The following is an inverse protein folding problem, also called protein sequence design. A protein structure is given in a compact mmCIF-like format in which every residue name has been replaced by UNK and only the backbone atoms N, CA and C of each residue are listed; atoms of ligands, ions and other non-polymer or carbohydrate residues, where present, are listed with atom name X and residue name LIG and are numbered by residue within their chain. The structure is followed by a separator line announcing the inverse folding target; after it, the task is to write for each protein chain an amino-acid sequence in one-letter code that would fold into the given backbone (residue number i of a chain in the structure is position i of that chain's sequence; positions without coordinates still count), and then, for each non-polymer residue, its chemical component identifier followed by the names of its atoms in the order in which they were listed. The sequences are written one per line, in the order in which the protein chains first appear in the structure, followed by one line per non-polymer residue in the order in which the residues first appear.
data_IF_874886758243
#
_entry.id   IF_874886758243
#
_cell.length_a   1.000
_cell.length_b   1.000
_cell.length_c   1.000
_cell.angle_alpha   90.00
_cell.angle_beta   90.00
_cell.angle_gamma   90.00
#
_symmetry.space_group_name_H-M   'P 1'
#
loop_
_entity.id
_entity.type
_entity.pdbx_description
1 polymer ?
#
# COMPACT_ATOMS: atom_id res chain seq x y z
N UNK A 1 50.10 -53.27 40.11
CA UNK A 1 51.34 -52.57 41.32
C UNK A 1 51.59 -51.54 41.31
N UNK A 2 51.80 -50.63 42.43
CA UNK A 2 52.59 -49.76 42.49
C UNK A 2 52.72 -47.96 41.78
N UNK A 3 52.76 -47.25 42.17
CA UNK A 3 53.32 -45.94 42.04
C UNK A 3 54.54 -45.73 41.03
N UNK A 4 54.59 -44.65 40.69
CA UNK A 4 55.81 -43.41 40.84
C UNK A 4 55.33 -42.26 40.32
N UNK A 5 55.25 -41.25 41.06
CA UNK A 5 55.64 -40.08 41.30
C UNK A 5 56.22 -39.64 40.56
N UNK A 6 57.19 -38.19 39.57
CA UNK A 6 57.81 -37.63 39.82
C UNK A 6 57.71 -35.96 39.36
N UNK A 7 58.01 -35.18 40.44
CA UNK A 7 58.02 -33.43 40.33
C UNK A 7 59.17 -32.94 39.16
N UNK A 8 57.91 -31.96 38.39
CA UNK A 8 59.21 -30.63 38.28
C UNK A 8 59.77 -30.09 37.39
N UNK A 9 60.10 -28.81 37.25
CA UNK A 9 60.18 -27.18 36.86
C UNK A 9 59.41 -26.86 36.39
N UNK A 10 59.08 -25.34 36.76
CA UNK A 10 58.99 -23.94 35.91
C UNK A 10 60.30 -23.10 36.14
N UNK A 11 60.57 -22.38 35.31
CA UNK A 11 60.39 -21.29 34.78
C UNK A 11 59.77 -20.71 33.81
N UNK A 12 59.01 -19.35 34.02
CA UNK A 12 59.46 -18.20 34.06
C UNK A 12 59.10 -17.54 32.92
N UNK A 13 58.48 -16.83 32.10
CA UNK A 13 58.23 -15.19 31.70
C UNK A 13 59.23 -15.11 30.54
N UNK A 14 58.59 -15.31 29.39
CA UNK A 14 58.81 -13.95 28.23
C UNK A 14 57.66 -13.44 27.77
N UNK A 15 57.20 -12.39 27.99
CA UNK A 15 56.52 -11.60 26.85
C UNK A 15 57.18 -11.01 26.24
N UNK A 16 56.23 -11.29 24.53
CA UNK A 16 56.45 -10.62 23.32
C UNK A 16 55.12 -10.71 22.47
N UNK A 17 54.30 -9.05 22.76
CA UNK A 17 53.58 -9.05 22.55
C UNK A 17 53.07 -9.36 20.73
N UNK A 18 52.38 -9.83 20.48
CA UNK A 18 51.88 -9.77 18.65
C UNK A 18 50.39 -10.15 18.80
N UNK A 19 49.86 -8.54 18.67
CA UNK A 19 48.79 -7.99 18.82
C UNK A 19 47.59 -9.02 17.73
N UNK A 20 46.85 -10.24 17.97
CA UNK A 20 46.07 -10.85 17.57
C UNK A 20 44.81 -9.90 17.12
N UNK A 21 44.41 -9.04 15.99
CA UNK A 21 43.07 -8.68 15.74
C UNK A 21 42.03 -9.48 16.02
N UNK A 22 40.95 -9.34 16.74
CA UNK A 22 39.72 -9.93 16.93
C UNK A 22 38.53 -9.80 15.59
N UNK A 23 38.99 -10.70 14.47
CA UNK A 23 37.67 -10.36 13.17
C UNK A 23 36.32 -11.36 13.93
N UNK A 24 35.90 -10.83 14.94
CA UNK A 24 34.44 -11.02 15.03
C UNK A 24 33.65 -10.93 13.83
N UNK A 25 33.38 -12.01 13.13
CA UNK A 25 32.57 -11.91 12.05
C UNK A 25 31.28 -11.66 13.04
N UNK A 26 30.65 -10.22 13.25
CA UNK A 26 29.42 -10.00 13.39
C UNK A 26 28.72 -10.26 12.12
N UNK A 27 27.78 -11.08 12.30
CA UNK A 27 26.58 -11.70 11.16
C UNK A 27 25.78 -10.29 11.45
N UNK A 28 25.81 -9.24 10.26
CA UNK A 28 24.86 -8.00 10.63
C UNK A 28 23.26 -8.36 10.72
N UNK A 29 22.85 -8.38 11.48
CA UNK A 29 21.06 -8.42 11.56
C UNK A 29 20.90 -7.06 10.81
N UNK A 30 20.23 -6.99 10.01
CA UNK A 30 19.86 -5.63 8.94
C UNK A 30 18.24 -5.56 9.56
N UNK A 31 18.34 -4.53 10.38
CA UNK A 31 16.78 -4.35 10.81
C UNK A 31 16.86 -3.44 9.62
N UNK A 32 15.57 -3.90 8.55
CA UNK A 32 14.90 -3.50 7.75
C UNK A 32 13.90 -2.34 8.44
N UNK A 33 14.27 -1.02 7.86
CA UNK A 33 13.93 -0.02 8.18
C UNK A 33 12.21 0.25 7.85
N UNK A 34 11.42 -0.06 8.19
CA UNK A 34 9.71 0.21 7.56
C UNK A 34 9.70 1.85 7.85
N UNK A 35 8.80 2.28 6.96
CA UNK A 35 8.62 3.49 6.98
C UNK A 35 7.57 3.66 6.59
N UNK A 36 6.58 4.11 7.14
CA UNK A 36 5.08 4.48 7.05
C UNK A 36 3.96 3.11 7.41
N UNK A 37 3.43 3.22 8.56
CA UNK A 37 1.90 2.58 8.33
C UNK A 37 1.42 2.90 7.47
N UNK A 38 1.04 1.79 7.08
CA UNK A 38 -0.13 1.71 5.67
C UNK A 38 -1.19 1.16 5.77
N UNK A 39 -1.88 0.67 7.24
CA UNK A 39 -2.57 0.00 7.46
C UNK A 39 -2.76 0.05 8.96
N UNK A 40 -3.78 0.04 9.64
CA UNK A 40 -4.29 -0.36 11.12
C UNK A 40 -5.50 -0.53 11.30
N UNK A 41 -5.92 -0.99 12.39
CA UNK A 41 -7.04 -1.87 12.78
C UNK A 41 -7.41 -2.74 14.20
N UNK A 42 -7.70 -1.69 14.98
CA UNK A 42 -7.75 -1.86 16.36
C UNK A 42 -9.20 -2.25 16.91
N UNK A 43 -10.29 -2.70 16.02
CA UNK A 43 -11.66 -3.26 16.02
C UNK A 43 -12.06 -2.29 16.98
N UNK A 44 -11.45 -1.21 17.66
CA UNK A 44 -12.56 -0.18 19.00
C UNK A 44 -13.42 0.31 18.62
N UNK A 45 -13.60 0.66 17.27
CA UNK A 45 -14.79 0.80 16.24
C UNK A 45 -16.07 0.24 16.21
N UNK A 46 -16.28 -1.22 16.79
CA UNK A 46 -16.83 -2.39 17.01
C UNK A 46 -17.03 -3.22 15.68
N UNK A 47 -16.20 -2.37 14.31
CA UNK A 47 -16.98 -3.68 12.99
C UNK A 47 -15.10 -4.05 12.56
N UNK A 48 -15.50 -4.87 11.97
CA UNK A 48 -14.37 -5.16 10.76
C UNK A 48 -14.61 -4.60 9.33
N UNK A 49 -14.87 -3.46 9.35
CA UNK A 49 -14.62 -2.95 7.87
C UNK A 49 -13.44 -2.96 6.98
N UNK A 50 -13.67 -3.27 5.87
CA UNK A 50 -12.39 -3.43 5.43
C UNK A 50 -11.78 -4.72 5.31
N UNK A 51 -12.36 -5.78 5.65
CA UNK A 51 -11.87 -7.35 5.89
C UNK A 51 -13.07 -7.87 5.26
N UNK A 52 -11.96 -8.67 4.95
CA UNK A 52 -13.02 -10.12 3.17
C UNK A 52 -12.89 -11.16 4.36
N UNK A 53 -14.05 -12.18 4.25
CA UNK A 53 -14.52 -13.30 5.17
C UNK A 53 -13.81 -14.52 4.15
N UNK A 54 -13.41 -15.72 4.71
CA UNK A 54 -13.22 -17.02 4.46
C UNK A 54 -13.62 -18.01 4.93
N UNK A 55 -14.73 -18.65 5.62
CA UNK A 55 -14.66 -19.56 6.87
C UNK A 55 -14.67 -18.81 8.27
N UNK A 56 -15.18 -19.85 9.20
CA UNK A 56 -15.39 -19.28 10.44
C UNK A 56 -16.18 -18.36 11.01
N UNK A 57 -16.83 -18.42 11.92
CA UNK A 57 -17.29 -17.48 12.83
C UNK A 57 -16.77 -16.25 13.56
N UNK A 58 -17.13 -15.11 12.97
CA UNK A 58 -15.96 -13.94 12.88
C UNK A 58 -17.13 -12.48 13.58
N UNK A 59 -16.71 -12.12 14.85
CA UNK A 59 -17.67 -10.81 14.95
C UNK A 59 -16.40 -9.75 15.98
N UNK A 60 -16.53 -8.82 16.18
CA UNK A 60 -16.07 -7.78 16.53
C UNK A 60 -16.75 -7.87 17.94
N UNK A 61 -16.13 -7.96 19.71
CA UNK A 61 -16.42 -7.74 20.42
C UNK A 61 -15.85 -7.63 21.45
N UNK A 62 -15.58 -6.73 22.40
CA UNK A 62 -14.82 -5.92 23.16
C UNK A 62 -13.50 -5.45 23.03
N UNK A 63 -13.38 -5.20 21.96
CA UNK A 63 -12.26 -4.20 21.15
C UNK A 63 -11.58 -5.37 20.41
N UNK A 64 -11.94 -6.49 20.53
CA UNK A 64 -11.38 -7.41 19.43
C UNK A 64 -12.03 -8.35 18.27
N UNK A 65 -11.10 -8.51 17.46
CA UNK A 65 -11.96 -9.69 16.00
C UNK A 65 -11.90 -10.74 16.60
N UNK A 66 -13.04 -11.45 16.94
CA UNK A 66 -12.79 -12.91 17.42
C UNK A 66 -13.14 -13.74 17.07
N UNK A 67 -12.80 -14.83 16.43
CA UNK A 67 -12.98 -16.15 15.49
C UNK A 67 -13.83 -17.32 17.10
N UNK A 68 -14.95 -17.62 16.87
CA UNK A 68 -15.23 -18.16 17.95
C UNK A 68 -15.43 -20.09 17.43
N UNK A 69 -15.53 -20.37 16.13
CA UNK A 69 -15.79 -21.72 15.32
C UNK A 69 -14.53 -23.11 15.72
N UNK A 70 -14.32 -23.22 16.10
CA UNK A 70 -13.66 -24.55 16.38
C UNK A 70 -13.68 -25.55 15.69
N UNK A 71 -14.63 -25.58 15.18
CA UNK A 71 -14.63 -26.73 14.25
C UNK A 71 -14.27 -26.41 12.83
N UNK A 72 -14.04 -25.09 12.22
CA UNK A 72 -13.53 -24.65 11.03
C UNK A 72 -12.44 -25.25 10.48
N UNK A 73 -12.23 -25.79 9.51
CA UNK A 73 -11.22 -26.31 9.24
C UNK A 73 -10.20 -25.34 8.73
N UNK A 74 -10.48 -23.93 8.09
CA UNK A 74 -9.88 -22.94 7.89
C UNK A 74 -10.18 -21.76 8.00
N UNK A 75 -10.48 -20.71 9.26
CA UNK A 75 -10.82 -19.99 9.48
C UNK A 75 -9.96 -18.61 8.85
N UNK A 76 -10.32 -17.55 8.14
CA UNK A 76 -9.28 -16.64 7.76
C UNK A 76 -10.48 -15.08 7.36
N UNK A 77 -9.62 -14.09 7.61
CA UNK A 77 -10.07 -12.79 7.75
C UNK A 77 -8.51 -12.20 6.81
N UNK A 78 -9.25 -11.29 5.57
CA UNK A 78 -8.16 -11.24 4.83
C UNK A 78 -8.33 -8.82 4.53
N UNK A 79 -7.03 -8.72 4.84
CA UNK A 79 -7.21 -6.74 4.88
C UNK A 79 -5.83 -6.67 3.94
N UNK A 80 -5.94 -4.97 3.52
CA UNK A 80 -4.83 -4.42 2.82
C UNK A 80 -5.01 -5.26 1.53
N UNK A 81 -3.73 -4.86 0.70
CA UNK A 81 -4.04 -5.36 -0.83
C UNK A 81 -2.95 -6.15 -1.07
N UNK A 82 -3.35 -7.07 -2.01
CA UNK A 82 -2.67 -8.32 -2.83
C UNK A 82 -1.04 -7.74 -3.45
N UNK A 83 -1.02 -6.71 -3.92
CA UNK A 83 0.21 -6.01 -4.51
C UNK A 83 1.42 -5.68 -3.41
N UNK A 84 0.74 -5.86 -2.13
CA UNK A 84 2.35 -5.50 -1.16
C UNK A 84 2.91 -6.61 -1.22
N UNK A 85 4.73 -6.17 -1.68
CA UNK A 85 5.42 -6.80 -1.60
C UNK A 85 5.95 -6.72 -0.29
N UNK A 86 7.36 -5.69 -0.07
CA UNK A 86 8.12 -5.31 0.87
C UNK A 86 7.19 -4.70 2.06
N UNK A 87 6.94 -5.84 3.27
CA UNK A 87 6.31 -5.06 4.39
C UNK A 87 6.34 -6.16 5.43
N UNK A 88 5.73 -5.12 6.73
CA UNK A 88 5.71 -6.00 8.33
C UNK A 88 4.39 -5.99 8.73
N UNK A 89 3.87 -6.57 8.91
CA UNK A 89 2.75 -6.79 9.84
C UNK A 89 2.36 -7.33 10.64
N UNK A 90 2.17 -6.69 12.22
CA UNK A 90 1.64 -7.08 13.44
C UNK A 90 0.60 -7.01 13.68
N UNK A 91 0.43 -7.97 14.82
CA UNK A 91 -0.84 -8.00 15.92
C UNK A 91 -1.16 -8.82 16.79
N UNK A 92 -1.53 -8.20 17.91
CA UNK A 92 -1.72 -8.86 18.88
C UNK A 92 -3.14 -10.30 18.30
N UNK A 93 -2.43 -11.70 19.14
CA UNK A 93 -3.43 -13.01 19.20
C UNK A 93 -3.40 -13.16 20.22
N UNK A 94 -4.46 -13.54 20.60
CA UNK A 94 -5.01 -14.63 21.79
C UNK A 94 -5.48 -15.67 21.74
N UNK A 95 -5.13 -16.92 21.26
CA UNK A 95 -5.70 -18.26 21.27
C UNK A 95 -6.78 -18.68 22.27
N UNK A 96 -7.98 -18.94 22.26
CA UNK A 96 -8.81 -19.12 23.10
C UNK A 96 -8.86 -20.56 23.35
N UNK A 97 -8.87 -21.51 22.84
CA UNK A 97 -8.79 -23.06 22.33
C UNK A 97 -8.17 -23.31 21.50
N UNK A 98 -7.80 -24.73 21.50
CA UNK A 98 -6.96 -25.71 20.18
C UNK A 98 -7.70 -27.18 20.31
N UNK A 99 -8.31 -26.73 18.95
CA UNK A 99 -8.71 -28.55 18.86
C UNK A 99 -7.87 -29.65 18.48
N UNK A 100 -6.61 -29.41 18.27
CA UNK A 100 -5.32 -30.38 18.54
C UNK A 100 -4.31 -29.79 18.94
N UNK A 101 -3.15 -30.65 18.92
CA UNK A 101 -1.73 -30.35 18.60
C UNK A 101 -1.49 -29.40 17.43
N UNK A 102 -2.06 -29.99 16.10
CA UNK A 102 -1.83 -29.00 15.27
C UNK A 102 -2.72 -28.06 15.07
N UNK A 103 -3.63 -27.72 15.43
CA UNK A 103 -5.05 -26.43 15.08
C UNK A 103 -3.74 -25.25 15.55
N UNK A 104 -4.35 -23.65 15.01
CA UNK A 104 -3.33 -22.96 14.80
C UNK A 104 -4.68 -21.57 15.02
N UNK A 105 -4.36 -20.66 15.88
CA UNK A 105 -4.29 -19.30 15.61
C UNK A 105 -2.79 -18.87 15.47
N UNK A 106 -3.23 -17.88 14.21
CA UNK A 106 -1.83 -16.91 13.71
C UNK A 106 -2.15 -15.94 12.61
N UNK A 107 -1.02 -15.21 12.08
CA UNK A 107 -0.98 -14.19 11.30
C UNK A 107 -0.42 -14.59 10.19
N UNK A 108 -0.89 -13.95 8.84
CA UNK A 108 -0.75 -14.38 7.34
C UNK A 108 -0.18 -12.58 6.50
N UNK A 109 0.53 -12.79 6.18
CA UNK A 109 1.33 -12.02 5.11
C UNK A 109 1.82 -12.37 3.56
N UNK A 110 1.75 -11.66 2.74
CA UNK A 110 1.82 -11.97 1.10
C UNK A 110 0.72 -13.05 0.60
N UNK A 111 -0.11 -13.01 1.54
CA UNK A 111 -1.37 -14.04 0.72
C UNK A 111 -2.08 -13.71 -0.53
N UNK A 112 -1.85 -14.23 -1.08
CA UNK A 112 -1.99 -14.10 -2.93
C UNK A 112 -3.65 -14.97 -3.02
N UNK A 113 -3.47 -15.75 -2.13
CA UNK A 113 -4.91 -16.53 -2.63
C UNK A 113 -5.45 -16.79 -0.81
N UNK A 114 -6.80 -17.78 -0.95
CA UNK A 114 -7.04 -18.19 0.31
C UNK A 114 -6.30 -19.29 0.80
N UNK A 115 -5.55 -19.51 -0.09
CA UNK A 115 -4.64 -20.86 0.69
C UNK A 115 -3.23 -20.91 0.08
N UNK A 116 -2.97 -19.53 -0.39
CA UNK A 116 -1.15 -19.51 -0.77
C UNK A 116 -0.92 -17.95 -0.08
N UNK A 117 0.26 -18.07 0.97
CA UNK A 117 0.45 -17.48 1.66
C UNK A 117 1.81 -17.93 2.90
N UNK A 118 2.42 -16.60 3.27
CA UNK A 118 3.73 -17.03 4.35
C UNK A 118 2.86 -16.76 5.66
N UNK A 119 2.72 -17.48 6.95
CA UNK A 119 1.75 -17.65 8.25
C UNK A 119 2.41 -17.68 9.32
N UNK A 120 2.41 -16.98 10.22
CA UNK A 120 3.45 -17.02 11.48
C UNK A 120 2.34 -17.53 12.17
N UNK A 121 2.34 -19.15 12.87
CA UNK A 121 1.21 -20.21 13.49
C UNK A 121 1.40 -20.44 14.70
N UNK A 122 0.56 -19.90 16.27
CA UNK A 122 0.97 -20.52 17.05
C UNK A 122 0.17 -21.53 17.34
N UNK A 123 0.64 -22.78 17.49
CA UNK A 123 0.23 -24.13 17.68
C UNK A 123 -0.54 -25.18 18.87
N UNK A 124 -1.37 -25.31 18.49
CA UNK A 124 -1.66 -26.46 20.37
C UNK A 124 -0.88 -27.01 20.73
N UNK A 125 0.26 -27.15 20.11
CA UNK A 125 1.37 -27.92 20.90
C UNK A 125 2.58 -27.40 21.78
N UNK A 126 2.35 -25.89 21.79
CA UNK A 126 3.08 -25.39 22.37
C UNK A 126 3.81 -24.92 21.52
N UNK A 127 4.41 -24.79 20.04
CA UNK A 127 5.32 -24.35 19.15
C UNK A 127 5.01 -22.90 18.59
N UNK A 128 5.45 -21.95 18.24
CA UNK A 128 5.47 -21.10 17.17
C UNK A 128 6.20 -21.53 15.86
N UNK A 129 5.36 -21.58 14.63
CA UNK A 129 6.05 -22.01 13.43
C UNK A 129 5.77 -20.49 12.37
N UNK A 130 7.25 -20.12 11.73
CA UNK A 130 6.37 -19.32 10.60
C UNK A 130 6.58 -20.47 9.41
N UNK A 131 5.48 -20.69 8.49
CA UNK A 131 5.13 -21.66 7.18
C UNK A 131 5.12 -20.79 5.88
N UNK A 132 5.18 -21.81 5.39
CA UNK A 132 5.09 -21.47 3.59
C UNK A 132 3.74 -22.13 3.27
N UNK A 133 2.88 -21.29 3.48
CA UNK A 133 1.45 -22.38 2.72
C UNK A 133 1.21 -22.84 1.42
N UNK A 134 1.09 -23.81 0.52
CA UNK A 134 0.68 -23.51 -0.99
C UNK A 134 -0.30 -24.52 -1.69
N UNK A 135 -1.75 -24.15 -0.93
CA UNK A 135 -2.74 -25.23 -1.15
C UNK A 135 -2.50 -25.95 0.34
N UNK A 136 -2.45 -27.50 0.14
CA UNK A 136 -2.44 -28.12 1.26
C UNK A 136 -1.29 -28.34 1.47
N UNK A 137 -0.01 -27.61 0.84
CA UNK A 137 1.55 -28.08 0.92
C UNK A 137 1.96 -27.10 1.73
N UNK A 138 2.33 -27.31 3.06
CA UNK A 138 3.37 -26.34 4.36
C UNK A 138 3.94 -27.09 4.39
N UNK A 139 5.03 -25.64 4.08
CA UNK A 139 6.51 -25.96 4.58
C UNK A 139 7.10 -25.46 5.85
N UNK A 140 7.43 -25.75 7.08
CA UNK A 140 8.27 -24.76 7.80
C UNK A 140 9.16 -24.38 7.73
N UNK A 141 9.38 -22.81 7.56
CA UNK A 141 10.77 -22.16 7.55
C UNK A 141 11.70 -22.47 8.62
N UNK A 142 10.99 -22.06 9.52
CA UNK A 142 11.70 -22.53 11.03
C UNK A 142 10.40 -22.24 12.21
N UNK A 143 10.54 -22.68 13.45
CA UNK A 143 10.07 -23.34 14.47
C UNK A 143 10.97 -22.73 15.64
N UNK A 144 10.28 -22.33 17.15
CA UNK A 144 10.71 -22.10 18.11
C UNK A 144 9.33 -22.95 19.25
N UNK A 145 9.74 -23.69 20.30
CA UNK A 145 8.85 -23.88 21.35
C UNK A 145 9.07 -22.67 22.65
N UNK A 146 7.88 -22.07 22.55
CA UNK A 146 7.55 -20.54 23.22
C UNK A 146 6.74 -21.04 24.45
N UNK A 147 5.64 -22.10 24.77
CA UNK A 147 4.89 -22.70 25.97
C UNK A 147 3.39 -21.40 25.20
N UNK A 148 3.06 -22.13 24.50
CA UNK A 148 1.57 -21.26 24.13
C UNK A 148 0.37 -21.86 25.18
N UNK A 149 -0.11 -20.18 25.89
CA UNK A 149 -1.25 -20.81 27.00
C UNK A 149 -2.34 -19.96 26.30
N UNK A 150 -3.48 -20.52 26.58
CA UNK A 150 -4.78 -20.04 25.99
C UNK A 150 -5.13 -18.62 27.01
N UNK A 151 -5.94 -18.14 26.28
CA UNK A 151 -6.17 -17.13 27.29
C UNK A 151 -5.27 -15.64 27.21
N UNK A 152 -4.06 -15.65 26.54
CA UNK A 152 -2.82 -15.02 26.92
C UNK A 152 -2.53 -14.11 25.51
N UNK A 153 -2.16 -13.08 25.43
CA UNK A 153 -2.09 -11.99 24.36
C UNK A 153 -0.74 -12.51 24.14
N UNK A 154 -0.45 -12.71 22.31
CA UNK A 154 0.90 -12.86 22.05
C UNK A 154 0.96 -11.37 20.59
N UNK A 155 2.07 -11.07 20.77
CA UNK A 155 2.44 -10.51 19.33
C UNK A 155 2.84 -10.73 18.42
N UNK A 156 2.48 -11.16 17.47
CA UNK A 156 2.78 -11.71 16.31
C UNK A 156 3.49 -10.81 15.27
N UNK A 157 5.16 -10.83 14.67
CA UNK A 157 4.87 -10.13 13.62
C UNK A 157 5.84 -10.73 12.44
N UNK A 158 5.28 -10.40 11.09
CA UNK A 158 5.84 -10.77 9.90
C UNK A 158 6.44 -10.13 9.52
N UNK A 159 7.92 -10.10 8.71
CA UNK A 159 8.27 -9.38 7.90
C UNK A 159 8.72 -10.30 6.69
N UNK A 160 8.54 -9.44 5.75
CA UNK A 160 9.05 -9.71 4.42
C UNK A 160 9.24 -8.79 3.49
N UNK A 161 10.81 -9.10 3.09
CA UNK A 161 11.06 -8.52 2.14
C UNK A 161 12.22 -9.10 1.25
N UNK A 162 11.73 -8.61 0.05
CA UNK A 162 12.62 -9.35 -1.03
C UNK A 162 11.64 -11.13 -1.32
N UNK A 163 12.78 -11.78 -1.06
CA UNK A 163 12.27 -13.52 -0.66
C UNK A 163 12.80 -13.30 0.67
N UNK A 164 13.29 -12.59 1.59
CA UNK A 164 13.03 -12.77 3.20
C UNK A 164 12.36 -13.09 3.80
N UNK A 165 11.79 -13.80 4.40
CA UNK A 165 10.79 -13.52 5.09
C UNK A 165 11.14 -14.08 6.86
N UNK A 166 10.78 -12.89 8.04
CA UNK A 166 10.78 -13.55 9.27
C UNK A 166 9.85 -13.39 9.78
N UNK A 167 9.97 -13.99 10.80
CA UNK A 167 8.49 -13.93 12.05
C UNK A 167 9.02 -13.93 13.63
N UNK A 168 8.23 -13.02 14.14
CA UNK A 168 9.16 -12.88 15.54
C UNK A 168 7.26 -13.10 16.74
N UNK A 169 7.65 -13.44 18.05
CA UNK A 169 6.58 -13.55 18.78
C UNK A 169 6.85 -12.68 19.85
N UNK A 170 5.92 -12.10 20.57
CA UNK A 170 6.68 -10.79 21.52
C UNK A 170 8.06 -10.01 21.29
N UNK A 171 8.17 -9.88 20.11
CA UNK A 171 9.29 -9.25 19.51
C UNK A 171 10.77 -9.77 19.34
N UNK A 172 10.63 -11.32 19.85
CA UNK A 172 11.68 -12.15 19.74
C UNK A 172 11.84 -13.06 18.24
N UNK A 173 12.73 -12.62 17.34
CA UNK A 173 12.57 -13.25 16.46
C UNK A 173 12.83 -15.24 16.60
N UNK A 174 12.28 -15.81 16.29
CA UNK A 174 11.51 -17.76 16.20
C UNK A 174 12.37 -18.00 14.74
N UNK A 175 12.13 -17.25 13.84
CA UNK A 175 12.45 -18.25 13.02
C UNK A 175 12.70 -16.59 11.31
N UNK A 176 13.96 -17.00 10.63
CA UNK A 176 14.17 -16.57 9.69
C UNK A 176 14.03 -17.50 8.28
N UNK A 177 14.27 -17.23 6.73
CA UNK A 177 14.78 -17.63 5.71
C UNK A 177 14.62 -17.14 4.70
N UNK A 178 14.84 -17.76 3.59
CA UNK A 178 15.10 -17.42 2.11
C UNK A 178 13.70 -17.85 1.25
N UNK A 179 12.67 -17.99 0.93
CA UNK A 179 11.32 -18.24 0.56
C UNK A 179 11.11 -17.35 -0.89
N UNK A 180 10.68 -18.12 -1.79
CA UNK A 180 9.85 -17.30 -2.95
C UNK A 180 8.53 -17.77 -3.41
N UNK A 181 7.77 -18.40 -2.65
CA UNK A 181 6.08 -19.14 -3.09
C UNK A 181 5.87 -17.87 -3.50
N UNK A 182 5.93 -16.93 -2.52
CA UNK A 182 4.78 -15.50 -3.18
C UNK A 182 5.97 -14.45 -2.58
N UNK A 183 5.72 -13.34 -3.67
CA UNK A 183 6.72 -12.17 -3.73
C UNK A 183 5.32 -10.90 -3.40
N UNK A 184 4.53 -11.00 -3.36
CA UNK A 184 3.35 -10.23 -2.63
C UNK A 184 1.61 -10.68 -2.38
N UNK A 185 1.60 -9.89 -2.03
CA UNK A 185 0.23 -10.04 -1.02
C UNK A 185 -0.14 -9.53 0.24
N UNK A 186 -1.68 -9.96 0.45
CA UNK A 186 -2.47 -9.14 1.31
C UNK A 186 -2.15 -9.74 2.29
N UNK A 187 -2.29 -8.96 3.57
CA UNK A 187 -2.02 -9.76 5.35
C UNK A 187 -3.43 -10.39 5.39
N UNK A 188 -3.56 -11.81 6.51
CA UNK A 188 -4.79 -12.14 7.60
C UNK A 188 -4.24 -12.71 8.78
N UNK A 189 -5.72 -12.95 9.11
CA UNK A 189 -5.57 -13.39 10.28
C UNK A 189 -6.57 -14.91 10.31
N UNK A 190 -5.61 -15.96 10.79
CA UNK A 190 -6.29 -17.31 10.26
C UNK A 190 -6.33 -18.40 11.34
N UNK A 191 -7.20 -18.99 11.58
CA UNK A 191 -7.48 -19.72 12.52
C UNK A 191 -7.87 -20.97 12.09
N UNK A 192 -7.25 -22.51 12.20
CA UNK A 192 -7.36 -24.28 12.11
C UNK A 192 -7.79 -24.68 13.13
N UNK A 193 -8.73 -25.09 13.03
CA UNK A 193 -9.87 -25.88 13.72
C UNK A 193 -9.50 -25.19 15.63
N UNK A 194 -9.84 -24.42 15.85
CA UNK A 194 -9.30 -23.24 16.93
C UNK A 194 -9.53 -21.85 16.97
N UNK A 195 -10.23 -21.16 18.02
CA UNK A 195 -10.49 -19.85 18.04
C UNK A 195 -9.85 -19.16 18.85
N UNK A 196 -10.14 -17.70 18.62
CA UNK A 196 -9.13 -16.74 19.16
C UNK A 196 -9.11 -15.33 18.70
N UNK A 197 -8.98 -14.23 19.58
CA UNK A 197 -9.21 -13.23 19.11
C UNK A 197 -7.73 -12.47 18.98
N UNK A 198 -7.94 -11.14 17.92
CA UNK A 198 -7.57 -10.64 17.29
C UNK A 198 -7.36 -8.92 17.45
N UNK A 199 -5.99 -8.52 17.58
CA UNK A 199 -6.67 -6.92 18.16
C UNK A 199 -4.79 -5.99 17.87
N UNK A 200 -4.94 -5.20 17.70
CA UNK A 200 -3.73 -4.04 17.24
C UNK A 200 -3.32 -4.23 15.72
N UNK A 201 -3.68 -4.68 14.74
CA UNK A 201 -3.29 -4.99 13.83
C UNK A 201 -2.46 -3.88 13.23
N UNK A 202 -1.23 -3.77 12.82
CA UNK A 202 -0.67 -2.62 11.99
C UNK A 202 0.35 -3.43 10.94
N UNK A 203 0.59 -2.84 9.74
CA UNK A 203 1.56 -2.98 8.62
C UNK A 203 2.41 -1.64 8.33
N UNK A 204 3.45 -1.76 8.48
CA UNK A 204 4.41 -0.80 7.88
C UNK A 204 5.20 -1.43 6.06
N UNK A 205 5.03 -0.09 5.67
CA UNK A 205 5.88 -0.36 4.43
C UNK A 205 7.53 -0.65 4.32
N UNK A 206 7.91 -1.94 4.01
CA UNK A 206 9.64 -2.12 4.04
C UNK A 206 10.32 -1.17 3.28
N UNK A 207 10.95 -0.33 3.66
CA UNK A 207 11.58 0.27 3.13
C UNK A 207 13.22 -0.13 2.21
N UNK A 208 12.76 -0.06 1.20
CA UNK A 208 13.89 -0.36 0.78
C UNK A 208 14.71 1.22 -0.06
N UNK A 209 15.75 1.44 0.12
CA UNK A 209 17.24 2.55 -0.50
C UNK A 209 17.55 3.62 0.35
N UNK A 210 18.45 3.93 1.15
CA UNK A 210 19.20 4.96 2.22
C UNK A 210 19.40 6.50 1.72
N UNK A 211 19.09 6.75 2.87
CA UNK A 211 19.72 8.25 2.50
C UNK A 211 20.97 8.40 3.65
N UNK A 212 21.96 9.20 3.50
CA UNK A 212 22.80 9.66 4.51
C UNK A 212 22.98 9.79 6.20
N UNK A 213 24.31 9.23 6.35
CA UNK A 213 24.06 9.71 7.75
C UNK A 213 24.36 10.98 8.35
N UNK A 214 23.27 11.40 9.16
CA UNK A 214 23.84 12.72 10.20
C UNK A 214 23.17 12.08 11.71
N UNK A 215 23.81 12.83 12.21
CA UNK A 215 23.45 12.44 13.78
C UNK A 215 22.29 13.17 14.23
N UNK A 216 21.86 12.57 15.41
CA UNK A 216 20.42 12.48 16.02
C UNK A 216 20.14 14.16 16.70
N UNK A 217 19.44 14.96 16.52
CA UNK A 217 19.31 15.80 17.33
C UNK A 217 17.78 15.52 18.07
N UNK A 218 17.56 16.48 19.17
CA UNK A 218 16.31 15.51 20.45
C UNK A 218 15.25 15.52 19.83
N UNK A 219 14.53 15.11 20.68
CA UNK A 219 12.71 14.52 20.20
C UNK A 219 12.16 15.76 19.79
N UNK A 220 11.09 16.12 18.85
CA UNK A 220 9.87 17.55 18.89
C UNK A 220 9.22 16.95 19.71
N UNK A 221 8.41 17.78 20.59
CA UNK A 221 7.05 17.99 21.30
C UNK A 221 6.16 18.41 20.91
N UNK A 222 6.16 18.15 19.22
CA UNK A 222 5.31 19.21 18.33
C UNK A 222 4.74 18.16 17.05
N UNK A 223 3.38 18.73 17.18
CA UNK A 223 2.77 17.58 16.00
C UNK A 223 3.28 18.04 14.15
N UNK A 224 3.23 17.04 13.52
CA UNK A 224 4.03 17.05 12.28
C UNK A 224 3.67 18.12 11.76
N UNK A 225 4.93 18.75 10.92
CA UNK A 225 4.92 19.49 9.92
C UNK A 225 3.96 19.29 8.62
N UNK A 226 2.26 20.06 8.69
CA UNK A 226 1.94 20.21 7.44
C UNK A 226 2.70 21.13 6.15
N UNK A 227 3.20 19.41 5.66
CA UNK A 227 3.68 20.44 4.41
C UNK A 227 2.39 21.10 3.84
N UNK A 228 2.36 22.60 3.72
CA UNK A 228 1.19 22.77 2.49
C UNK A 228 1.99 21.81 1.60
N UNK A 229 0.71 22.26 0.37
CA UNK A 229 1.16 21.50 -1.18
C UNK A 229 1.30 22.59 -1.49
N UNK A 230 2.49 22.29 -2.19
CA UNK A 230 3.50 23.39 -2.91
C UNK A 230 2.51 24.21 -3.15
N UNK A 231 2.83 25.57 -2.81
CA UNK A 231 2.38 26.77 -2.56
C UNK A 231 3.70 27.62 -4.19
N UNK A 232 4.08 26.53 -4.86
CA UNK A 232 5.09 27.21 -6.27
C UNK A 232 4.29 27.22 -7.23
N UNK A 233 5.22 28.36 -7.76
CA UNK A 233 4.53 28.48 -9.36
C UNK A 233 4.70 27.50 -10.19
N UNK A 234 3.41 27.15 -11.21
CA UNK A 234 4.00 26.36 -12.45
C UNK A 234 5.50 26.10 -12.81
N UNK A 235 5.93 24.77 -13.05
CA UNK A 235 7.54 24.76 -13.25
C UNK A 235 7.56 25.66 -14.65
N UNK A 236 8.82 25.98 -14.98
CA UNK A 236 9.62 26.20 -16.07
C UNK A 236 9.84 25.23 -16.58
N UNK A 237 9.68 24.59 -18.00
CA UNK A 237 10.15 23.90 -19.21
C UNK A 237 11.84 24.38 -18.76
N UNK A 238 12.76 22.62 -18.79
CA UNK A 238 13.79 22.78 -19.09
C UNK A 238 14.35 22.84 -21.00
N UNK A 239 13.27 22.42 -21.36
CA UNK A 239 13.49 22.10 -22.91
C UNK A 239 12.24 21.88 -23.55
N UNK A 240 11.60 22.08 -24.84
CA UNK A 240 10.75 21.52 -25.08
C UNK A 240 11.29 20.74 -25.93
N UNK A 241 10.12 19.71 -26.43
CA UNK A 241 10.25 18.85 -27.40
C UNK A 241 8.56 18.48 -28.24
N UNK A 242 8.61 18.92 -29.48
CA UNK A 242 7.33 18.16 -30.23
C UNK A 242 7.52 16.78 -30.20
N UNK A 243 5.80 16.46 -29.75
CA UNK A 243 6.16 15.05 -30.09
C UNK A 243 4.72 14.54 -31.36
N UNK A 244 5.45 13.57 -32.64
CA UNK A 244 4.98 13.52 -33.41
C UNK A 244 3.91 11.87 -33.55
N UNK A 245 4.47 11.53 -32.28
CA UNK A 245 3.86 9.76 -32.31
C UNK A 245 4.12 9.50 -30.57
N UNK A 246 2.90 8.98 -30.57
CA UNK A 246 3.16 8.21 -28.98
C UNK A 246 4.37 7.57 -28.50
N UNK A 247 5.02 7.92 -27.36
CA UNK A 247 5.82 7.50 -26.52
C UNK A 247 5.57 6.27 -25.93
N UNK A 248 5.99 5.33 -26.23
CA UNK A 248 6.39 3.73 -25.27
C UNK A 248 7.43 4.35 -23.91
N UNK A 249 6.45 3.56 -22.46
CA UNK A 249 7.71 3.50 -21.46
C UNK A 249 7.69 2.22 -21.04
N UNK A 250 8.26 1.16 -20.95
CA UNK A 250 8.65 -0.11 -20.44
C UNK A 250 8.83 0.11 -18.84
N UNK A 251 10.10 1.32 -18.18
CA UNK A 251 10.74 1.18 -17.39
C UNK A 251 9.99 2.39 -16.47
N UNK A 252 10.97 3.02 -16.16
CA UNK A 252 11.02 4.62 -15.44
C UNK A 252 11.81 5.87 -17.08
N UNK A 253 11.22 6.47 -17.25
CA UNK A 253 11.55 7.26 -17.74
C UNK A 253 11.44 8.93 -16.68
N UNK A 254 12.66 9.68 -16.92
CA UNK A 254 12.73 10.71 -16.43
C UNK A 254 12.74 11.81 -17.89
N UNK A 255 12.30 12.98 -17.39
CA UNK A 255 11.64 14.42 -18.58
C UNK A 255 12.50 15.06 -17.98
N UNK A 256 13.46 14.95 -17.07
CA UNK A 256 14.10 16.28 -16.53
C UNK A 256 13.82 17.99 -16.42
N UNK A 257 12.21 17.90 -16.13
CA UNK A 257 11.24 18.58 -16.35
C UNK A 257 11.23 19.41 -17.82
N UNK A 258 11.67 18.39 -18.81
CA UNK A 258 10.86 19.06 -20.47
C UNK A 258 9.59 18.95 -21.01
N UNK A 259 9.31 19.85 -21.71
CA UNK A 259 7.68 19.75 -22.03
C UNK A 259 7.53 19.14 -23.58
N UNK A 260 6.80 17.83 -23.43
CA UNK A 260 6.51 17.22 -24.52
C UNK A 260 4.99 18.13 -24.91
N UNK A 261 4.76 18.37 -26.37
CA UNK A 261 3.53 18.96 -26.67
C UNK A 261 3.15 18.26 -28.38
N UNK A 262 2.35 18.69 -29.16
CA UNK A 262 2.38 18.86 -30.43
C UNK A 262 1.50 17.02 -31.04
N UNK A 263 1.02 16.82 -30.21
CA UNK A 263 0.21 15.60 -30.14
C UNK A 263 -1.34 15.53 -30.21
N UNK A 264 -2.37 15.09 -31.56
CA UNK A 264 -3.70 15.44 -31.73
C UNK A 264 -3.66 16.66 -31.72
N UNK A 265 -5.22 17.41 -31.55
CA UNK A 265 -5.75 18.60 -32.32
C UNK A 265 -6.21 19.93 -31.62
N UNK A 266 -6.01 19.45 -29.77
CA UNK A 266 -6.03 20.30 -28.98
C UNK A 266 -7.60 19.51 -28.75
N UNK A 267 -8.56 19.16 -29.57
CA UNK A 267 -9.86 19.21 -28.96
C UNK A 267 -10.22 18.14 -27.86
N UNK A 268 -11.71 17.27 -28.01
CA UNK A 268 -12.11 16.70 -27.07
C UNK A 268 -12.44 15.45 -27.45
N UNK A 269 -11.84 14.89 -28.60
CA UNK A 269 -11.94 13.84 -29.44
C UNK A 269 -11.46 12.66 -28.74
N UNK A 270 -12.69 11.55 -28.77
CA UNK A 270 -12.19 10.40 -28.02
C UNK A 270 -11.27 9.16 -28.51
N UNK A 271 -10.58 10.04 -29.41
CA UNK A 271 -9.86 8.81 -30.57
C UNK A 271 -8.35 9.18 -30.82
N UNK A 272 -8.22 10.54 -29.95
CA UNK A 272 -6.80 10.81 -30.38
C UNK A 272 -5.25 10.25 -29.52
N UNK A 273 -4.28 9.59 -30.07
CA UNK A 273 -3.17 9.49 -29.97
C UNK A 273 -3.01 10.04 -28.43
N UNK A 274 -2.45 9.15 -27.51
CA UNK A 274 -1.48 9.98 -26.22
C UNK A 274 -0.41 10.34 -26.25
N UNK A 275 0.20 11.24 -25.60
CA UNK A 275 1.86 11.23 -25.33
C UNK A 275 2.39 10.49 -25.49
N UNK A 276 2.22 9.75 -24.18
CA UNK A 276 2.79 8.44 -23.52
C UNK A 276 1.68 7.03 -23.23
N UNK A 277 2.53 6.21 -23.53
CA UNK A 277 1.42 4.96 -23.38
C UNK A 277 3.32 3.74 -22.04
N UNK A 278 2.11 4.01 -21.15
CA UNK A 278 3.01 3.42 -20.11
C UNK A 278 2.65 1.60 -19.89
N UNK A 279 3.76 1.41 -20.51
CA UNK A 279 3.87 -0.53 -19.74
C UNK A 279 3.44 -1.05 -18.36
N UNK A 280 2.71 -1.86 -17.83
CA UNK A 280 2.76 -2.71 -16.77
C UNK A 280 4.38 -2.42 -15.96
N UNK A 281 4.00 -1.57 -14.65
CA UNK A 281 5.12 -1.28 -13.54
C UNK A 281 6.00 -0.23 -14.16
N UNK A 282 5.76 0.76 -15.39
CA UNK A 282 6.37 1.94 -16.02
C UNK A 282 6.63 2.76 -14.93
N UNK A 283 6.93 3.47 -14.75
CA UNK A 283 7.21 5.42 -13.82
C UNK A 283 7.89 6.06 -15.29
N UNK A 284 7.06 7.14 -14.97
CA UNK A 284 6.68 8.39 -15.90
C UNK A 284 7.06 9.85 -14.64
N UNK A 285 8.19 10.32 -14.43
CA UNK A 285 8.52 11.57 -13.91
C UNK A 285 8.97 12.59 -14.26
N UNK A 286 8.90 13.78 -13.74
CA UNK A 286 9.46 15.19 -13.94
C UNK A 286 9.26 15.06 -15.35
N UNK A 287 7.74 15.52 -16.06
CA UNK A 287 7.61 15.61 -17.23
C UNK A 287 6.64 16.89 -17.37
N UNK A 288 6.60 18.04 -18.04
CA UNK A 288 5.54 19.04 -19.14
C UNK A 288 4.82 18.51 -20.02
N UNK A 289 3.54 18.43 -19.49
CA UNK A 289 2.71 18.35 -21.31
C UNK A 289 2.34 19.65 -21.35
N UNK A 290 2.68 20.15 -22.60
CA UNK A 290 1.85 21.24 -23.29
C UNK A 290 0.80 20.60 -24.48
N UNK A 291 -0.08 21.96 -24.69
CA UNK A 291 -0.81 21.61 -25.77
C UNK A 291 -0.11 21.45 -26.80
N UNK A 292 -0.84 21.03 -28.04
CA UNK A 292 -2.06 19.85 -27.68
C UNK A 292 -1.36 18.62 -27.61
N UNK A 293 -2.11 18.37 -26.59
CA UNK A 293 -1.86 16.79 -25.46
C UNK A 293 -2.55 15.77 -25.69
N UNK A 294 -3.12 15.49 -26.85
CA UNK A 294 -4.08 14.59 -27.01
C UNK A 294 -4.52 13.54 -26.04
N UNK A 295 -4.50 12.40 -25.81
CA UNK A 295 -5.37 11.88 -24.92
C UNK A 295 -4.09 11.60 -23.89
N UNK A 296 -3.61 12.60 -23.43
CA UNK A 296 -2.37 13.00 -22.35
C UNK A 296 -1.36 11.23 -22.02
N UNK A 297 -1.71 10.86 -20.81
CA UNK A 297 -1.28 9.69 -20.73
C UNK A 297 -1.49 8.52 -20.37
N UNK A 298 -1.43 7.12 -21.54
CA UNK A 298 -2.16 6.30 -20.71
C UNK A 298 -1.28 4.88 -20.18
N UNK A 299 -2.02 4.21 -18.61
CA UNK A 299 -1.46 3.29 -18.23
C UNK A 299 -1.93 1.96 -18.44
N UNK A 300 -1.15 0.67 -19.00
CA UNK A 300 -1.54 -0.43 -19.56
C UNK A 300 -1.43 -1.53 -18.37
N UNK A 301 -1.36 -1.05 -17.12
CA UNK A 301 -0.60 -1.57 -16.12
C UNK A 301 -0.84 -0.66 -14.42
N UNK A 302 -0.23 -1.70 -14.11
CA UNK A 302 -0.31 -0.60 -12.25
C UNK A 302 0.74 -0.12 -13.47
N UNK A 303 0.89 1.73 -12.72
CA UNK A 303 1.62 2.82 -13.56
C UNK A 303 2.41 3.79 -12.04
N UNK A 304 3.47 4.30 -12.37
CA UNK A 304 3.24 5.71 -11.34
C UNK A 304 3.71 7.13 -12.13
N UNK A 305 3.08 8.14 -11.80
CA UNK A 305 3.61 9.02 -12.40
C UNK A 305 3.70 10.38 -11.33
N UNK A 306 4.75 10.56 -11.65
CA UNK A 306 5.69 11.25 -10.10
C UNK A 306 6.10 12.64 -10.98
N UNK A 307 5.37 13.44 -10.23
CA UNK A 307 6.05 15.15 -10.73
C UNK A 307 5.91 15.72 -12.21
N UNK A 308 4.38 15.42 -12.87
CA UNK A 308 4.30 15.11 -14.14
C UNK A 308 3.37 16.57 -14.31
N UNK A 309 3.06 17.19 -15.11
CA UNK A 309 2.49 18.81 -15.11
C UNK A 309 2.02 18.98 -16.57
N UNK A 310 0.31 18.94 -16.20
CA UNK A 310 -0.61 19.48 -17.58
C UNK A 310 -0.90 20.84 -17.96
N UNK A 311 -0.27 21.46 -18.56
CA UNK A 311 -0.12 23.12 -18.82
C UNK A 311 -1.85 23.35 -19.55
N UNK A 312 -2.20 22.07 -20.34
CA UNK A 312 -3.88 22.23 -21.07
C UNK A 312 -3.74 20.75 -21.30
N UNK A 313 -4.90 20.34 -20.50
CA UNK A 313 -5.19 18.83 -20.45
C UNK A 313 -6.26 18.80 -22.20
N UNK A 314 -5.66 18.04 -22.79
CA UNK A 314 -6.38 17.24 -24.24
C UNK A 314 -7.85 16.93 -23.42
N UNK A 315 -7.78 15.61 -24.18
CA UNK A 315 -9.05 15.07 -23.93
C UNK A 315 -9.23 14.47 -22.28
N UNK A 316 -8.00 13.67 -22.10
CA UNK A 316 -7.70 13.24 -20.73
C UNK A 316 -6.36 13.71 -20.37
N UNK A 317 -5.95 14.08 -18.81
CA UNK A 317 -4.34 14.21 -18.25
C UNK A 317 -4.01 13.01 -18.42
N UNK A 318 -4.53 11.77 -17.84
CA UNK A 318 -3.88 10.13 -18.00
C UNK A 318 -5.30 9.67 -17.77
N UNK A 319 -4.84 8.47 -18.39
CA UNK A 319 -5.84 7.10 -18.45
C UNK A 319 -6.11 5.92 -17.81
N UNK A 320 -6.41 5.57 -16.81
CA UNK A 320 -5.78 4.03 -16.23
C UNK A 320 -6.64 2.67 -17.02
N UNK A 321 -5.91 2.06 -17.35
CA UNK A 321 -6.86 0.81 -18.74
C UNK A 321 -6.39 -0.48 -18.07
N UNK A 322 -5.05 -0.83 -17.62
CA UNK A 322 -5.13 -1.75 -16.76
C UNK A 322 -4.37 -2.02 -15.47
N UNK A 323 -4.53 -3.10 -14.90
CA UNK A 323 -3.91 -3.65 -13.84
C UNK A 323 -4.90 -3.21 -12.46
N UNK A 324 -4.44 -3.01 -10.99
CA UNK A 324 -5.30 -3.10 -9.86
C UNK A 324 -4.67 -1.52 -8.96
N UNK A 325 -3.16 -0.86 -9.31
CA UNK A 325 -2.86 0.36 -8.24
C UNK A 325 -2.36 0.88 -9.29
N UNK A 326 -2.74 2.56 -9.14
CA UNK A 326 -2.10 3.50 -9.86
C UNK A 326 -1.45 4.69 -8.84
N UNK A 327 -0.44 5.41 -9.32
CA UNK A 327 -0.05 6.13 -7.93
C UNK A 327 0.30 7.41 -9.54
N UNK A 328 -0.57 8.66 -8.46
CA UNK A 328 -0.09 9.57 -9.27
C UNK A 328 0.58 10.66 -7.90
N UNK A 329 1.62 11.64 -7.84
CA UNK A 329 2.66 11.82 -6.69
C UNK A 329 3.15 13.22 -7.06
N UNK A 330 2.87 14.09 -6.53
CA UNK A 330 3.43 15.38 -6.99
C UNK A 330 2.17 15.59 -8.46
N UNK A 331 3.17 17.06 -9.03
CA UNK A 331 2.22 17.60 -10.53
C UNK A 331 1.33 18.26 -10.51
N UNK A 332 0.77 18.75 -11.24
CA UNK A 332 0.03 19.37 -11.28
C UNK A 332 -1.25 19.15 -12.75
N UNK A 333 -2.47 19.85 -13.48
CA UNK A 333 -2.86 19.40 -14.54
C UNK A 333 -4.03 21.00 -14.36
N UNK A 334 -3.89 21.35 -15.24
CA UNK A 334 -5.02 22.69 -15.63
C UNK A 334 -5.88 22.82 -16.47
N UNK A 335 -6.80 23.37 -16.89
CA UNK A 335 -7.70 23.47 -18.31
C UNK A 335 -8.32 22.61 -18.20
N UNK A 336 -8.80 21.02 -17.71
CA UNK A 336 -9.40 20.40 -18.27
C UNK A 336 -10.89 20.70 -18.37
N UNK A 337 -11.55 19.82 -19.48
CA UNK A 337 -12.92 20.49 -19.65
C UNK A 337 -14.22 19.81 -19.44
N UNK A 338 -13.72 18.41 -19.49
CA UNK A 338 -14.36 17.37 -18.60
C UNK A 338 -13.66 16.67 -17.30
N UNK A 339 -12.78 16.06 -17.95
CA UNK A 339 -11.90 15.00 -16.81
C UNK A 339 -10.20 14.96 -16.68
N UNK A 340 -10.05 15.29 -16.12
CA UNK A 340 -8.22 15.27 -15.51
C UNK A 340 -8.10 13.63 -15.28
N UNK A 341 -8.24 12.96 -14.73
CA UNK A 341 -7.83 11.66 -14.50
C UNK A 341 -9.03 10.62 -14.85
N UNK A 342 -9.09 9.88 -15.94
CA UNK A 342 -10.24 9.08 -16.32
C UNK A 342 -9.90 7.60 -15.51
N UNK A 343 -10.46 6.33 -14.97
CA UNK A 343 -10.53 5.31 -15.02
C UNK A 343 -11.17 4.16 -15.94
N UNK A 344 -10.70 3.31 -16.31
CA UNK A 344 -11.29 2.56 -17.22
C UNK A 344 -11.53 0.96 -16.33
N UNK A 345 -9.79 0.41 -15.96
CA UNK A 345 -9.38 -0.47 -15.30
C UNK A 345 -10.09 -0.74 -14.33
N UNK A 346 -9.91 -1.44 -13.38
CA UNK A 346 -9.89 -1.80 -12.34
C UNK A 346 -8.89 -1.97 -11.30
N UNK A 347 -9.72 -1.68 -9.44
CA UNK A 347 -7.95 -1.46 -8.67
C UNK A 347 -8.31 0.13 -8.38
N UNK A 348 -7.48 0.73 -7.81
CA UNK A 348 -7.70 1.73 -6.73
C UNK A 348 -6.25 3.12 -7.50
N UNK A 349 -6.60 3.69 -7.70
CA UNK A 349 -5.54 5.24 -7.97
C UNK A 349 -5.43 6.12 -6.77
N UNK A 350 -4.08 6.11 -6.49
CA UNK A 350 -3.63 7.06 -5.34
C UNK A 350 -3.17 8.40 -6.32
N UNK A 351 -3.59 9.54 -5.26
CA UNK A 351 -3.58 10.96 -5.87
C UNK A 351 -3.24 11.78 -4.68
N UNK A 352 -1.72 12.24 -4.80
CA UNK A 352 -0.89 12.37 -3.66
C UNK A 352 -0.32 14.02 -4.10
N UNK A 353 -0.66 14.84 -2.98
CA UNK A 353 0.28 15.44 -3.08
C UNK A 353 -0.30 16.77 -4.77
N UNK A 354 -1.23 16.79 -5.26
CA UNK A 354 -1.63 17.26 -6.46
C UNK A 354 -2.07 18.39 -6.64
N UNK A 355 -2.02 18.94 -7.90
CA UNK A 355 -3.10 20.27 -7.81
C UNK A 355 -3.31 20.44 -9.07
N UNK A 356 -4.88 20.93 -8.68
CA UNK A 356 -5.63 20.70 -10.04
C UNK A 356 -6.35 22.43 -10.08
N UNK A 357 -6.67 22.67 -11.49
CA UNK A 357 -7.08 24.51 -12.12
C UNK A 357 -7.67 24.19 -12.63
N UNK A 358 -8.98 24.33 -12.68
CA UNK A 358 -9.92 25.06 -13.82
C UNK A 358 -10.15 23.56 -14.46
N UNK A 359 -11.21 23.24 -13.75
CA UNK A 359 -11.56 21.56 -14.67
C UNK A 359 -12.89 21.10 -14.51
N UNK A 360 -13.49 20.72 -14.76
CA UNK A 360 -14.91 19.59 -14.65
C UNK A 360 -14.54 18.46 -13.71
N UNK A 361 -14.15 17.73 -13.50
CA UNK A 361 -13.36 16.51 -12.81
C UNK A 361 -12.19 16.22 -12.58
N UNK A 362 -11.36 16.00 -11.34
CA UNK A 362 -10.54 15.74 -11.48
C UNK A 362 -10.05 14.20 -11.19
N UNK A 363 -11.02 13.47 -11.21
CA UNK A 363 -11.05 11.75 -11.14
C UNK A 363 -12.92 11.34 -11.49
N UNK A 364 -12.56 10.83 -12.80
CA UNK A 364 -13.59 9.88 -13.04
C UNK A 364 -13.24 8.20 -13.21
N UNK A 365 -14.55 7.61 -11.47
CA UNK A 365 -14.52 6.12 -12.67
C UNK A 365 -15.51 5.89 -13.92
N UNK A 366 -14.58 5.42 -14.72
CA UNK A 366 -15.16 4.73 -15.78
C UNK A 366 -16.83 4.55 -15.36
N UNK A 367 -18.34 5.20 -16.00
CA UNK A 367 -19.25 4.79 -15.74
C UNK A 367 -20.29 4.21 -16.97
N UNK A 368 -19.63 3.67 -17.85
CA UNK A 368 -20.51 3.32 -19.13
C UNK A 368 -19.25 2.85 -20.02
N UNK A 369 -18.14 2.27 -19.68
CA UNK A 369 -17.16 1.44 -20.32
C UNK A 369 -17.65 0.00 -20.34
N UNK A 370 -17.07 -0.56 -21.89
CA UNK A 370 -18.07 -2.47 -22.09
C UNK A 370 -17.28 -2.71 -20.79
N UNK A 371 -16.26 -2.34 -20.07
CA UNK A 371 -16.56 -4.00 -18.84
C UNK A 371 -15.90 -2.99 -17.55
N UNK A 372 -17.27 -3.46 -16.75
CA UNK A 372 -17.79 -2.53 -15.33
C UNK A 372 -16.54 -3.59 -14.77
N UNK A 373 -15.83 -2.50 -13.78
CA UNK A 373 -15.18 -3.07 -12.72
C UNK A 373 -15.70 -2.34 -11.24
N UNK A 374 -15.12 -2.63 -10.43
CA UNK A 374 -14.77 -1.76 -8.85
C UNK A 374 -13.55 -1.10 -9.10
N UNK A 375 -14.00 0.41 -9.10
CA UNK A 375 -12.37 1.22 -8.92
C UNK A 375 -12.72 2.28 -7.91
N UNK A 376 -11.39 2.32 -7.47
CA UNK A 376 -11.72 3.18 -6.15
C UNK A 376 -10.12 4.32 -6.89
N UNK A 377 -10.14 5.37 -5.89
CA UNK A 377 -9.25 6.70 -5.45
C UNK A 377 -9.20 6.95 -4.09
N UNK A 378 -7.80 7.40 -4.00
CA UNK A 378 -7.32 7.96 -2.61
C UNK A 378 -7.10 9.23 -2.84
N UNK A 379 -7.28 10.78 -2.46
CA UNK A 379 -6.80 11.76 -2.82
C UNK A 379 -6.46 12.50 -1.38
N UNK A 380 -5.09 12.68 -1.24
CA UNK A 380 -4.38 12.95 -0.13
C UNK A 380 -3.53 13.95 -0.40
N UNK A 381 -3.30 15.58 -0.06
CA UNK A 381 -3.03 16.37 0.31
C UNK A 381 -3.06 17.14 -1.08
N UNK A 382 -4.18 17.00 -1.91
CA UNK A 382 -4.76 17.63 -3.01
C UNK A 382 -4.95 19.11 -2.74
N UNK A 383 -4.85 20.31 -3.76
CA UNK A 383 -5.36 21.36 -4.10
C UNK A 383 -5.64 21.62 -4.80
N UNK A 384 -7.28 22.00 -4.99
CA UNK A 384 -8.09 22.06 -6.02
C UNK A 384 -8.60 24.02 -5.95
N UNK A 385 -8.51 24.76 -7.43
CA UNK A 385 -8.74 25.53 -7.58
C UNK A 385 -9.79 25.63 -8.83
N UNK A 386 -10.94 26.37 -8.69
CA UNK A 386 -11.95 26.46 -9.61
C UNK A 386 -12.28 24.98 -10.77
N UNK A 387 -12.14 23.72 -9.92
CA UNK A 387 -12.72 22.68 -9.99
C UNK A 387 -14.11 22.20 -9.79
N UNK A 388 -14.95 21.49 -10.37
CA UNK A 388 -15.90 21.41 -10.86
C UNK A 388 -16.20 20.28 -9.37
N UNK A 389 -15.95 18.87 -9.91
CA UNK A 389 -15.86 18.02 -8.86
C UNK A 389 -14.41 17.43 -8.32
N UNK A 390 -14.08 16.78 -7.27
CA UNK A 390 -13.33 16.11 -6.78
C UNK A 390 -13.08 14.64 -7.28
N UNK A 391 -14.04 13.83 -7.22
CA UNK A 391 -13.95 12.68 -7.64
C UNK A 391 -15.72 12.13 -7.61
N UNK A 392 -15.86 11.48 -9.35
CA UNK A 392 -16.93 10.86 -9.81
C UNK A 392 -17.28 9.40 -9.36
N UNK A 393 -17.64 8.42 -8.66
CA UNK A 393 -17.61 7.22 -8.39
C UNK A 393 -18.96 6.60 -8.72
N UNK A 394 -19.19 5.70 -9.02
CA UNK A 394 -20.26 4.45 -9.61
C UNK A 394 -20.63 3.61 -7.97
N UNK A 395 -21.87 3.71 -7.77
CA UNK A 395 -22.12 3.17 -6.61
C UNK A 395 -22.62 1.92 -6.40
N UNK A 396 -23.27 1.61 -7.48
CA UNK A 396 -23.60 0.27 -7.59
C UNK A 396 -22.50 -1.17 -7.76
N UNK A 397 -21.53 -0.16 -8.22
CA UNK A 397 -20.46 -1.29 -8.67
C UNK A 397 -19.14 -1.59 -7.37
N UNK A 398 -19.35 -0.61 -6.62
CA UNK A 398 -18.86 -1.03 -5.08
C UNK A 398 -17.78 0.45 -5.23
N UNK A 399 -17.84 0.86 -5.99
CA UNK A 399 -16.58 2.42 -6.30
C UNK A 399 -16.21 2.73 -4.67
N UNK A 400 -15.17 3.31 -4.61
CA UNK A 400 -15.37 4.57 -3.24
C UNK A 400 -13.75 5.77 -3.57
N UNK A 401 -14.05 6.65 -3.00
CA UNK A 401 -13.05 7.44 -2.74
C UNK A 401 -12.95 8.17 -1.26
N UNK A 402 -11.93 8.11 -1.10
CA UNK A 402 -10.79 8.43 0.60
C UNK A 402 -10.21 9.78 0.21
N UNK A 403 -10.88 10.87 1.12
CA UNK A 403 -10.25 11.83 0.74
C UNK A 403 -9.39 12.37 2.59
N UNK A 404 -8.23 13.14 2.06
CA UNK A 404 -7.79 13.16 3.20
C UNK A 404 -6.32 15.07 2.79
N UNK A 405 -6.44 15.86 3.86
CA UNK A 405 -5.48 17.26 3.67
C UNK A 405 -6.31 17.69 2.14
N UNK A 406 -7.02 18.03 1.75
CA UNK A 406 -7.75 18.49 0.90
C UNK A 406 -7.65 20.24 1.38
N UNK A 407 -7.36 20.73 -0.03
CA UNK A 407 -7.39 22.71 0.21
C UNK A 407 -8.00 22.65 -1.27
N UNK A 408 -8.92 23.42 -0.96
CA UNK A 408 -10.39 24.10 -2.19
C UNK A 408 -9.57 25.32 -1.71
N UNK A 409 -9.47 26.48 -2.97
CA UNK A 409 -8.75 27.54 -2.86
C UNK A 409 -9.83 28.49 -3.29
N UNK A 410 -10.19 29.86 -3.17
CA UNK A 410 -10.47 30.59 -4.06
C UNK A 410 -12.44 29.82 -4.08
N UNK A 411 -13.01 29.36 -2.94
CA UNK A 411 -14.27 29.19 -3.44
C UNK A 411 -15.14 29.57 -1.76
N UNK A 412 -15.17 30.59 -1.69
CA UNK A 412 -16.12 30.57 -0.90
C UNK A 412 -17.37 30.15 -0.59
N UNK A 413 -18.39 29.95 -1.75
CA UNK A 413 -19.18 29.45 -1.68
C UNK A 413 -19.33 27.98 -1.70
N UNK A 414 -18.11 27.23 -1.64
CA UNK A 414 -18.46 25.56 -1.56
C UNK A 414 -18.80 25.30 -2.40
N UNK A 415 -18.61 25.31 -3.35
CA UNK A 415 -19.11 25.20 -5.34
C UNK A 415 -18.50 23.85 -5.85
N UNK A 416 -17.23 23.82 -5.47
CA UNK A 416 -16.70 22.19 -5.49
C UNK A 416 -17.19 21.38 -4.81
N UNK A 417 -17.54 20.21 -5.45
CA UNK A 417 -18.07 19.06 -4.93
C UNK A 417 -17.18 18.07 -5.24
N UNK A 418 -16.92 17.45 -3.22
CA UNK A 418 -15.65 16.55 -3.09
C UNK A 418 -15.88 15.55 -3.84
N UNK A 419 -16.77 14.65 -3.51
CA UNK A 419 -17.55 13.39 -4.09
C UNK A 419 -18.67 12.99 -4.72
N UNK A 420 -18.99 13.11 -5.99
CA UNK A 420 -20.12 12.85 -6.82
C UNK A 420 -20.49 11.44 -7.13
N UNK A 421 -21.66 10.97 -6.87
CA UNK A 421 -22.10 9.47 -7.19
C UNK A 421 -22.92 9.25 -7.70
N UNK A 422 -22.70 8.22 -8.77
CA UNK A 422 -23.16 7.63 -9.87
C UNK A 422 -23.69 6.76 -9.80
N UNK A 423 -25.03 6.20 -10.90
CA UNK A 423 -25.18 4.42 -11.14
C UNK A 423 -24.74 4.37 -12.36
N UNK A 424 -23.53 3.50 -12.27
CA UNK A 424 -22.73 2.88 -13.43
C UNK A 424 -23.72 2.39 -14.07
N UNK A 425 -23.91 1.81 -15.49
CA UNK A 425 -24.77 1.38 -16.83
C UNK A 425 -23.93 0.44 -17.69
N UNK A 426 -24.17 -0.33 -18.48
CA UNK A 426 -23.47 -1.23 -19.76
C UNK A 426 -23.03 -0.33 -20.39
N UNK A 427 -22.25 -0.27 -21.63
CA UNK A 427 -22.20 0.63 -22.97
C UNK A 427 -23.42 0.95 -23.22
N UNK A 428 -23.28 2.13 -24.15
CA UNK A 428 -24.72 2.40 -24.79
C UNK A 428 -25.54 3.42 -23.91
N UNK A 429 -25.51 3.15 -22.91
CA UNK A 429 -26.57 4.12 -22.04
C UNK A 429 -25.67 5.44 -20.77
N UNK A 430 -26.15 6.61 -20.97
CA UNK A 430 -25.43 7.22 -20.10
C UNK A 430 -25.45 7.05 -17.97
N UNK A 431 -24.41 7.35 -17.74
CA UNK A 431 -24.83 6.74 -15.98
C UNK A 431 -25.41 8.41 -15.57
N UNK A 432 -25.93 7.52 -14.68
CA UNK A 432 -27.18 9.02 -14.21
C UNK A 432 -26.15 9.35 -12.40
N UNK A 433 -26.23 10.92 -12.31
CA UNK A 433 -25.51 11.57 -11.07
C UNK A 433 -27.26 10.85 -9.89
N UNK A 434 -27.00 10.43 -8.77
CA UNK A 434 -27.65 9.88 -7.99
C UNK A 434 -27.20 10.41 -6.72
N UNK A 435 -26.35 11.15 -6.10
CA UNK A 435 -26.00 11.88 -4.99
C UNK A 435 -24.92 12.63 -4.92
N UNK A 436 -24.52 13.18 -3.95
CA UNK A 436 -23.18 13.51 -3.64
C UNK A 436 -22.77 13.83 -2.09
N UNK A 437 -21.37 14.09 -1.78
CA UNK A 437 -21.02 14.25 -0.38
C UNK A 437 -20.61 13.16 0.43
N UNK A 438 -20.19 13.30 1.62
CA UNK A 438 -19.50 11.28 2.21
C UNK A 438 -20.47 11.44 3.02
N UNK A 439 -20.49 9.55 2.89
CA UNK A 439 -21.49 8.97 3.69
C UNK A 439 -21.10 7.67 4.12
N UNK A 440 -19.85 7.88 4.56
CA UNK A 440 -18.96 6.89 5.39
C UNK A 440 -18.71 5.59 4.17
N UNK A 441 -19.29 4.77 3.22
CA UNK A 441 -19.18 4.22 2.48
C UNK A 441 -19.18 4.12 1.13
N UNK A 442 -19.01 5.20 0.59
CA UNK A 442 -18.41 5.17 -0.96
C UNK A 442 -17.76 6.44 -0.93
N UNK A 443 -18.14 7.69 -0.22
CA UNK A 443 -17.44 9.06 -0.60
C UNK A 443 -17.25 9.05 0.97
N UNK A 444 -15.51 8.87 1.38
CA UNK A 444 -15.36 8.68 2.71
C UNK A 444 -14.69 9.88 2.89
N UNK A 445 -14.70 10.36 4.10
CA UNK A 445 -13.94 11.71 4.48
C UNK A 445 -14.48 12.47 5.25
N UNK A 446 -14.85 13.37 6.21
CA UNK A 446 -14.93 14.43 7.39
C UNK A 446 -14.83 15.37 6.85
N UNK A 447 -15.31 16.48 7.76
CA UNK A 447 -15.22 18.51 7.36
C UNK A 447 -13.46 18.34 7.71
N UNK A 448 -12.96 18.02 8.50
CA UNK A 448 -11.40 17.88 9.03
C UNK A 448 -10.59 17.75 7.89
N UNK A 449 -11.01 16.83 7.08
CA UNK A 449 -10.17 16.56 5.75
C UNK A 449 -10.37 17.31 4.46
N UNK A 450 -11.17 17.92 4.87
CA UNK A 450 -11.42 19.66 3.71
C UNK A 450 -11.31 21.09 4.06
N UNK A 451 -9.93 21.81 3.66
CA UNK A 451 -9.79 23.27 4.17
C UNK A 451 -9.97 24.02 3.28
N UNK A 452 -11.18 24.78 2.74
CA UNK A 452 -11.32 26.45 1.96
C UNK A 452 -10.47 27.42 2.68
N UNK A 453 -9.53 27.90 1.57
CA UNK A 453 -8.96 29.03 1.83
C UNK A 453 -9.31 30.40 0.33
#
# INVERSE_FOLDING_TARGET
MRHRLVRGRRPLLLAVGAGATVAALALGMGTSAFAATVFTDNFDDGDASGWSKSGGDWAVSGGAFTQSNTGSELARQFAGQTAWTDYQVQARVRPTAFGSSSALVGLAARSSSNTKMYRLALLGSGRAELQAVNGSQVTAIGSASIGISTGTWYTLRIEASGSTIRGFVNGSQIASGSNSLVSAGRIGLITSYASGGFDDVTVDSGGGTTPPSTTAPPAPTTAPPSNPPPAGNWPTPTSSQKVDATIPVSGSFDGGMRRYYGIGDGGQGESQDPMFVLAAGATLRNVIIGAPAGDGVHCEGNCTLTNVWWEDVGEDAATFRGGSTYTVDGGGARSGSDKVFQHNGGGTVYIRNFRVESSGKLYRACGNCSTSYQRHVVMDNVTATSTKVLAGINTNWGDTARFSRITILNDASRKTVICEKYRGVPKGSEPTKIGEGADGVNCIYSSSDITYR
#
